data_IF_999163949516
#
_entry.id   IF_999163949516
#
_cell.length_a   1.000
_cell.length_b   1.000
_cell.length_c   1.000
_cell.angle_alpha   90.00
_cell.angle_beta   90.00
_cell.angle_gamma   90.00
#
_symmetry.space_group_name_H-M   'P 1'
#
loop_
_entity.id
_entity.type
_entity.pdbx_description
1 polymer ?
#
# COMPACT_ATOMS: atom_id res chain seq x y z
N UNK A 1 0.24 -25.99 -3.72
CA UNK A 1 1.15 -27.27 -4.32
C UNK A 1 0.21 -27.60 -5.54
N UNK A 2 0.71 -27.20 -6.94
CA UNK A 2 0.13 -27.60 -8.21
C UNK A 2 0.11 -29.31 -7.82
N UNK A 3 -1.03 -29.87 -8.40
CA UNK A 3 -1.38 -31.22 -8.19
C UNK A 3 -1.06 -31.47 -10.39
N UNK A 4 0.26 -31.95 -10.13
CA UNK A 4 0.97 -32.72 -11.22
C UNK A 4 0.13 -33.29 -11.68
N UNK A 5 -0.33 -33.71 -13.59
CA UNK A 5 -1.47 -34.07 -14.10
C UNK A 5 -0.44 -35.88 -14.14
N UNK A 6 -1.10 -36.36 -13.32
CA UNK A 6 -1.44 -38.05 -13.04
C UNK A 6 -2.54 -38.32 -13.19
N UNK A 7 -2.40 -38.92 -14.22
CA UNK A 7 -3.69 -40.03 -14.84
C UNK A 7 -4.65 -40.60 -13.26
N UNK A 8 -5.66 -41.02 -13.75
CA UNK A 8 -6.72 -42.08 -12.93
C UNK A 8 -5.41 -43.42 -12.94
N UNK A 9 -5.01 -44.10 -11.56
CA UNK A 9 -4.20 -45.12 -11.16
C UNK A 9 -4.72 -46.19 -11.31
N UNK A 10 -6.23 -46.26 -11.68
CA UNK A 10 -6.54 -47.77 -12.69
C UNK A 10 -7.22 -47.38 -14.00
N UNK A 11 -7.05 -46.14 -14.40
CA UNK A 11 -7.81 -46.13 -15.60
C UNK A 11 -6.64 -44.92 -16.66
N UNK A 12 -6.11 -44.38 -16.17
CA UNK A 12 -5.51 -43.62 -16.76
C UNK A 12 -6.13 -42.16 -17.28
N UNK A 13 -7.49 -42.20 -16.93
CA UNK A 13 -8.39 -41.15 -17.61
C UNK A 13 -8.18 -39.97 -17.12
N UNK A 14 -8.97 -38.72 -17.27
CA UNK A 14 -8.54 -37.61 -16.92
C UNK A 14 -9.13 -37.49 -15.14
N UNK A 15 -8.47 -37.02 -14.32
CA UNK A 15 -9.11 -36.13 -13.11
C UNK A 15 -9.83 -35.07 -13.23
N UNK A 16 -11.16 -34.53 -12.78
CA UNK A 16 -11.93 -33.82 -12.69
C UNK A 16 -11.93 -33.35 -10.67
N UNK A 17 -11.69 -31.84 -10.48
CA UNK A 17 -12.08 -31.67 -9.16
C UNK A 17 -13.70 -31.16 -9.16
N UNK A 18 -14.39 -31.92 -8.38
CA UNK A 18 -16.09 -31.72 -7.91
C UNK A 18 -15.84 -31.32 -6.28
N UNK A 19 -15.87 -29.86 -6.63
CA UNK A 19 -16.36 -29.49 -4.99
C UNK A 19 -15.04 -29.92 -3.76
N UNK A 20 -15.08 -30.73 -2.88
CA UNK A 20 -13.94 -31.36 -2.20
C UNK A 20 -12.81 -32.52 -2.60
N UNK A 21 -13.77 -32.82 -3.98
CA UNK A 21 -13.30 -34.92 -4.33
C UNK A 21 -12.45 -34.44 -5.79
N UNK A 22 -11.40 -34.68 -5.52
CA UNK A 22 -10.94 -34.98 -7.26
C UNK A 22 -11.65 -36.77 -7.97
N UNK A 23 -12.25 -36.40 -8.86
CA UNK A 23 -13.14 -38.08 -9.40
C UNK A 23 -12.42 -38.26 -10.80
N UNK A 24 -12.08 -39.51 -10.90
CA UNK A 24 -11.93 -39.72 -12.78
C UNK A 24 -13.12 -39.63 -13.09
N UNK A 25 -13.07 -38.89 -14.27
CA UNK A 25 -13.71 -38.86 -15.40
C UNK A 25 -14.75 -40.26 -16.22
N UNK A 26 -13.55 -40.75 -16.31
CA UNK A 26 -14.04 -42.46 -16.97
C UNK A 26 -14.37 -43.58 -16.19
N UNK A 27 -13.54 -43.88 -14.78
CA UNK A 27 -14.00 -44.82 -13.96
C UNK A 27 -15.11 -44.32 -12.67
N UNK A 28 -14.89 -43.34 -12.54
CA UNK A 28 -15.76 -42.42 -11.47
C UNK A 28 -14.85 -42.74 -9.82
N UNK A 29 -13.56 -43.18 -10.03
CA UNK A 29 -12.97 -43.35 -8.94
C UNK A 29 -12.41 -41.78 -8.17
N UNK A 30 -12.90 -42.09 -7.03
CA UNK A 30 -12.36 -40.97 -6.14
C UNK A 30 -11.03 -41.21 -5.46
N UNK A 31 -9.55 -39.95 -6.29
CA UNK A 31 -8.55 -40.11 -5.89
C UNK A 31 -7.82 -39.58 -4.79
N UNK A 32 -8.39 -38.63 -4.49
CA UNK A 32 -8.57 -37.91 -3.54
C UNK A 32 -9.71 -36.60 -2.96
N UNK A 33 -9.66 -36.45 -1.36
CA UNK A 33 -10.72 -35.95 -0.85
C UNK A 33 -9.90 -34.45 0.09
N UNK A 34 -10.53 -33.73 -0.38
CA UNK A 34 -10.25 -32.57 0.54
C UNK A 34 -10.81 -32.25 1.12
N UNK A 35 -11.10 -32.33 2.61
CA UNK A 35 -12.01 -32.14 3.40
C UNK A 35 -11.68 -30.88 4.08
N UNK A 36 -10.72 -30.18 3.77
CA UNK A 36 -10.32 -28.72 4.01
C UNK A 36 -11.44 -27.67 3.53
N UNK A 37 -12.11 -27.31 4.08
CA UNK A 37 -12.70 -25.94 4.26
C UNK A 37 -11.87 -24.49 3.92
N UNK A 38 -11.45 -24.23 2.73
CA UNK A 38 -10.82 -23.22 2.59
C UNK A 38 -11.79 -21.83 2.64
N UNK A 39 -12.74 -21.90 2.57
CA UNK A 39 -13.70 -20.64 2.11
C UNK A 39 -13.67 -19.93 3.91
N UNK A 40 -14.04 -18.82 3.85
CA UNK A 40 -14.18 -17.83 5.11
C UNK A 40 -15.06 -18.55 6.14
N UNK A 41 -15.43 -18.84 7.23
CA UNK A 41 -15.65 -19.36 8.58
C UNK A 41 -16.86 -18.68 8.70
N UNK A 42 -17.06 -16.88 8.18
CA UNK A 42 -18.71 -16.28 8.14
C UNK A 42 -19.28 -16.65 7.24
N UNK A 43 -20.60 -16.39 7.25
CA UNK A 43 -21.52 -16.17 6.14
C UNK A 43 -22.19 -15.01 6.52
N UNK A 44 -22.11 -14.37 5.22
CA UNK A 44 -22.92 -12.60 5.40
C UNK A 44 -24.07 -12.89 4.33
N UNK A 45 -25.37 -12.77 4.42
CA UNK A 45 -26.13 -12.90 3.46
C UNK A 45 -26.61 -11.52 3.47
N UNK A 46 -27.59 -11.09 1.66
CA UNK A 46 -27.63 -10.33 1.61
C UNK A 46 -29.14 -9.30 2.90
N UNK A 47 -29.20 -9.89 3.66
CA UNK A 47 -30.06 -9.49 4.26
C UNK A 47 -29.72 -8.67 5.51
N UNK A 48 -28.07 -9.53 5.96
CA UNK A 48 -27.31 -8.80 7.26
C UNK A 48 -27.51 -7.53 7.62
N UNK A 49 -27.83 -6.81 8.37
CA UNK A 49 -27.53 -5.69 8.67
C UNK A 49 -26.32 -5.06 9.06
N UNK A 50 -25.29 -6.29 9.11
CA UNK A 50 -24.05 -5.97 10.61
C UNK A 50 -23.35 -7.42 9.30
N UNK A 51 -22.23 -6.36 8.91
CA UNK A 51 -20.62 -7.61 8.19
C UNK A 51 -20.64 -8.03 9.04
N UNK A 52 -20.59 -9.46 8.84
CA UNK A 52 -19.61 -10.17 9.94
C UNK A 52 -18.40 -11.15 9.49
N UNK A 53 -17.57 -10.44 8.83
CA UNK A 53 -16.54 -10.62 8.05
C UNK A 53 -15.49 -10.50 9.57
N UNK A 54 -14.63 -11.25 9.32
CA UNK A 54 -13.64 -11.35 10.60
C UNK A 54 -12.04 -11.25 9.65
N UNK A 55 -12.00 -9.98 8.94
CA UNK A 55 -11.10 -9.98 8.25
C UNK A 55 -10.17 -9.08 9.08
N UNK A 56 -9.19 -8.53 8.73
CA UNK A 56 -8.35 -7.53 8.82
C UNK A 56 -8.68 -6.32 8.05
N UNK A 57 -8.15 -5.07 8.27
CA UNK A 57 -8.44 -3.97 7.33
C UNK A 57 -7.70 -4.60 6.31
N UNK A 58 -7.82 -3.59 4.53
CA UNK A 58 -7.19 -4.38 3.54
C UNK A 58 -5.62 -4.12 3.05
N UNK A 59 -4.91 -4.77 2.54
CA UNK A 59 -4.26 -4.21 2.53
C UNK A 59 -3.42 -3.11 1.52
N UNK A 60 -2.83 -1.96 1.93
CA UNK A 60 -2.77 -0.41 1.43
C UNK A 60 -1.61 -0.02 1.33
N UNK A 61 -1.21 0.10 -0.51
CA UNK A 61 -0.02 0.70 -0.41
C UNK A 61 0.21 1.72 0.27
N UNK A 62 -0.90 2.65 0.44
CA UNK A 62 -0.30 4.15 0.76
C UNK A 62 0.06 3.99 2.55
N UNK A 63 0.52 2.67 2.90
CA UNK A 63 1.19 2.96 4.36
C UNK A 63 2.55 1.91 4.24
N UNK A 64 3.19 2.44 4.57
CA UNK A 64 4.81 2.01 4.74
C UNK A 64 4.81 0.38 5.46
N UNK A 65 3.80 0.21 6.29
CA UNK A 65 3.57 -1.30 6.43
C UNK A 65 2.48 -2.14 6.29
N UNK A 66 1.85 -1.61 4.84
CA UNK A 66 0.59 -1.67 4.52
C UNK A 66 -0.09 -2.27 4.97
N UNK A 67 -0.49 -1.81 6.26
CA UNK A 67 -1.33 -2.34 7.52
C UNK A 67 -1.24 -2.96 8.11
N UNK A 68 -0.19 -3.91 8.68
CA UNK A 68 0.29 -5.23 8.87
C UNK A 68 0.79 -5.27 10.50
N UNK A 69 0.93 -3.72 10.44
CA UNK A 69 1.73 -3.46 11.87
C UNK A 69 0.38 -2.96 13.03
N UNK A 70 0.65 -2.78 14.37
CA UNK A 70 -0.50 -3.52 15.26
C UNK A 70 0.26 -1.62 16.00
N UNK A 71 -0.53 -0.81 16.72
CA UNK A 71 -0.55 0.61 17.16
C UNK A 71 -1.13 -0.10 18.94
N UNK A 72 -0.06 0.53 19.83
CA UNK A 72 -0.51 0.80 20.77
C UNK A 72 -1.27 1.97 21.68
N UNK A 73 -2.52 1.74 21.41
CA UNK A 73 -3.61 2.58 22.21
C UNK A 73 -3.15 3.93 22.52
N UNK A 74 -3.72 4.98 22.61
CA UNK A 74 -3.30 6.29 23.39
C UNK A 74 -4.51 6.33 23.74
N UNK A 75 -4.21 5.54 25.46
CA UNK A 75 -5.56 6.49 26.05
C UNK A 75 -4.92 7.11 27.38
N UNK A 76 -5.84 8.20 27.28
CA UNK A 76 -5.87 9.55 27.44
C UNK A 76 -6.00 9.28 29.45
N UNK A 77 -6.73 8.38 29.92
CA UNK A 77 -6.73 7.85 31.40
C UNK A 77 -5.42 7.65 32.27
N UNK A 78 -4.74 6.94 31.27
CA UNK A 78 -3.04 6.71 32.60
C UNK A 78 -2.18 7.85 32.94
N UNK A 79 -2.45 7.69 34.09
CA UNK A 79 -1.71 8.57 35.14
C UNK A 79 -0.47 7.73 35.66
N UNK A 80 0.55 8.80 36.33
CA UNK A 80 1.37 8.33 37.05
C UNK A 80 2.37 7.05 36.50
N UNK A 81 2.69 6.16 37.37
CA UNK A 81 3.83 5.24 36.77
C UNK A 81 3.34 4.26 35.23
N UNK A 82 2.02 4.30 35.48
CA UNK A 82 1.57 3.42 34.59
C UNK A 82 1.07 4.28 32.98
N UNK A 83 1.11 5.60 32.98
CA UNK A 83 1.76 6.24 31.70
C UNK A 83 2.79 6.49 31.09
N UNK A 84 3.94 6.66 32.20
CA UNK A 84 5.63 6.28 31.56
C UNK A 84 5.81 5.17 31.56
N UNK A 85 4.93 3.98 31.76
CA UNK A 85 5.78 2.65 31.48
C UNK A 85 4.92 2.49 29.89
N UNK A 86 3.70 2.66 29.48
CA UNK A 86 2.78 2.70 28.57
C UNK A 86 3.73 3.75 27.55
N UNK A 87 4.34 4.91 27.59
CA UNK A 87 5.11 5.89 27.08
C UNK A 87 6.43 5.19 26.64
N UNK A 88 7.44 4.57 27.53
CA UNK A 88 8.17 3.63 27.25
C UNK A 88 7.77 2.41 26.18
N UNK A 89 6.83 2.00 26.21
CA UNK A 89 6.18 0.59 25.38
C UNK A 89 6.24 1.41 24.07
N UNK A 90 5.12 2.19 23.72
CA UNK A 90 5.27 2.99 22.62
C UNK A 90 6.47 3.23 21.70
N UNK A 91 6.76 4.00 22.47
CA UNK A 91 8.89 4.45 22.09
C UNK A 91 10.02 3.23 21.24
N UNK A 92 9.59 2.14 22.04
CA UNK A 92 10.36 0.47 21.92
C UNK A 92 9.31 0.14 20.78
N UNK A 93 8.06 -0.04 21.08
CA UNK A 93 7.28 -0.67 19.82
C UNK A 93 7.23 0.28 18.26
N UNK A 94 7.43 1.59 18.78
CA UNK A 94 7.81 2.39 16.87
C UNK A 94 9.27 2.27 16.94
N UNK A 95 10.49 2.35 17.20
CA UNK A 95 11.77 1.89 16.97
C UNK A 95 12.07 0.68 16.12
N UNK A 96 11.09 -0.44 16.86
CA UNK A 96 10.97 -2.49 16.72
C UNK A 96 10.24 -1.87 15.00
N UNK A 97 8.87 -1.44 14.24
CA UNK A 97 8.30 -1.45 13.67
C UNK A 97 9.51 -0.54 12.16
N UNK A 98 10.25 0.27 12.76
CA UNK A 98 11.42 0.60 11.31
C UNK A 98 13.12 -0.29 11.51
N UNK A 99 13.11 -1.42 11.21
CA UNK A 99 14.57 -1.80 11.02
C UNK A 99 15.52 -1.53 10.34
N UNK A 100 15.02 -0.77 9.24
CA UNK A 100 16.16 -0.03 8.12
C UNK A 100 15.78 1.34 8.21
N UNK A 101 16.82 1.97 7.71
CA UNK A 101 16.96 3.29 7.03
C UNK A 101 16.08 3.56 6.38
N UNK A 102 16.23 2.66 5.19
CA UNK A 102 15.07 2.61 3.99
C UNK A 102 13.64 2.80 4.09
N UNK A 103 13.23 1.90 5.27
CA UNK A 103 11.81 1.80 5.76
C UNK A 103 11.57 2.99 6.70
N UNK A 104 12.22 3.81 7.04
CA UNK A 104 12.39 5.39 7.96
C UNK A 104 12.18 6.19 6.92
N UNK A 105 12.87 5.96 6.22
CA UNK A 105 12.29 7.00 4.63
C UNK A 105 11.53 6.81 4.08
N UNK A 106 10.76 5.86 4.05
CA UNK A 106 9.73 5.55 3.16
C UNK A 106 8.62 5.96 4.20
N UNK A 107 8.55 6.06 5.51
CA UNK A 107 7.90 6.52 6.50
C UNK A 107 7.35 7.61 6.42
N UNK A 108 8.82 8.50 6.47
CA UNK A 108 8.77 10.05 6.40
C UNK A 108 8.36 10.45 4.84
N UNK A 109 8.66 10.16 3.87
CA UNK A 109 7.85 10.68 2.59
C UNK A 109 6.30 10.41 2.29
N UNK A 110 6.08 9.24 3.18
CA UNK A 110 4.43 8.88 3.16
C UNK A 110 4.05 9.89 4.14
N UNK A 111 4.31 9.88 5.13
CA UNK A 111 3.80 11.17 5.83
C UNK A 111 3.92 12.61 4.86
N UNK A 112 4.84 12.83 4.77
CA UNK A 112 5.08 14.24 3.57
C UNK A 112 4.48 14.51 2.92
N UNK A 113 3.46 13.15 1.96
CA UNK A 113 2.63 12.92 0.73
C UNK A 113 1.48 12.97 1.72
N UNK A 114 1.41 12.83 2.76
CA UNK A 114 -0.10 12.68 2.79
C UNK A 114 -0.15 14.37 3.29
N UNK A 115 0.58 14.75 3.82
CA UNK A 115 0.41 16.26 4.60
C UNK A 115 0.19 17.00 3.34
N UNK A 116 0.87 17.11 2.25
CA UNK A 116 0.62 18.19 1.40
C UNK A 116 -0.55 17.46 0.55
N UNK A 117 -1.27 16.88 -0.11
CA UNK A 117 -1.98 16.02 -0.05
C UNK A 117 -3.27 16.49 0.64
N UNK A 118 -3.60 16.65 2.07
CA UNK A 118 -4.31 17.02 2.82
C UNK A 118 -4.39 18.53 2.89
N UNK A 119 -3.12 19.34 2.73
CA UNK A 119 -2.85 20.59 2.18
C UNK A 119 -3.57 21.49 1.07
N UNK A 120 -3.61 20.46 0.17
CA UNK A 120 -3.95 21.19 -0.91
C UNK A 120 -5.50 20.32 -1.27
N UNK A 121 -6.42 19.87 -0.59
CA UNK A 121 -7.67 18.78 -1.01
C UNK A 121 -7.73 18.12 -1.82
N UNK A 122 -6.84 17.52 -2.15
CA UNK A 122 -6.15 16.25 -2.86
C UNK A 122 -7.27 14.96 -2.73
N UNK A 123 -7.66 14.47 -3.68
CA UNK A 123 -8.39 13.09 -3.80
C UNK A 123 -7.21 11.78 -3.02
N UNK A 124 -7.89 10.71 -2.37
CA UNK A 124 -7.26 9.99 -1.81
C UNK A 124 -6.42 8.87 -2.65
N UNK A 125 -6.82 9.08 -4.10
CA UNK A 125 -6.43 8.48 -5.11
C UNK A 125 -5.06 9.04 -5.45
N UNK A 126 -4.92 10.70 -5.54
CA UNK A 126 -3.67 10.95 -5.54
C UNK A 126 -2.60 10.48 -4.48
N UNK A 127 -3.15 10.75 -3.66
CA UNK A 127 -2.55 10.15 -2.26
C UNK A 127 -1.92 8.74 -2.43
N UNK A 128 -2.62 8.11 -2.59
CA UNK A 128 -2.12 6.59 -2.68
C UNK A 128 -1.29 6.34 -4.12
N UNK A 129 -1.05 6.66 -5.18
CA UNK A 129 -0.59 6.80 -6.46
C UNK A 129 0.56 7.32 -5.92
N UNK A 130 0.75 8.29 -5.00
CA UNK A 130 1.60 9.37 -4.67
C UNK A 130 2.82 8.30 -4.34
N UNK A 131 2.66 7.94 -3.35
CA UNK A 131 3.24 6.98 -2.33
C UNK A 131 3.34 5.72 -3.15
N UNK A 132 2.69 5.57 -4.07
CA UNK A 132 3.47 4.09 -4.58
C UNK A 132 4.20 4.91 -5.89
N UNK A 133 4.63 6.09 -5.93
CA UNK A 133 5.52 6.72 -7.22
C UNK A 133 6.59 6.62 -6.26
N UNK A 134 6.52 7.20 -4.62
CA UNK A 134 7.50 7.51 -4.08
C UNK A 134 8.18 5.75 -3.77
N UNK A 135 7.44 4.86 -3.55
CA UNK A 135 8.28 3.81 -3.36
C UNK A 135 8.86 3.11 -4.54
N UNK A 136 8.44 3.41 -5.78
CA UNK A 136 9.12 3.18 -7.29
C UNK A 136 10.66 4.28 -7.17
N UNK A 137 10.34 5.20 -7.20
CA UNK A 137 11.49 6.19 -7.08
C UNK A 137 12.88 5.31 -5.80
N UNK A 138 12.13 5.42 -4.24
CA UNK A 138 13.20 4.86 -3.59
C UNK A 138 13.76 3.60 -4.10
N UNK A 139 12.53 2.32 -4.38
CA UNK A 139 13.24 1.24 -5.09
C UNK A 139 14.66 1.28 -6.08
N UNK A 140 14.97 2.66 -6.75
CA UNK A 140 15.55 3.23 -8.00
C UNK A 140 16.70 3.75 -7.69
N UNK A 141 16.64 3.81 -6.11
CA UNK A 141 17.65 4.54 -5.14
C UNK A 141 17.70 6.34 -5.64
N UNK A 142 16.72 6.96 -6.40
CA UNK A 142 16.61 7.93 -6.63
C UNK A 142 17.31 8.76 -5.38
N UNK A 143 16.48 8.52 -4.38
CA UNK A 143 16.50 9.30 -2.97
C UNK A 143 18.13 9.88 -2.69
N UNK A 144 19.18 8.67 -2.79
CA UNK A 144 20.32 9.14 -2.37
C UNK A 144 20.54 10.62 -2.72
N UNK A 145 21.39 11.20 -1.60
CA UNK A 145 22.13 12.52 -1.58
C UNK A 145 20.72 13.83 -1.65
N UNK A 146 19.78 13.46 -2.31
CA UNK A 146 18.64 14.94 -2.38
C UNK A 146 17.38 14.30 -1.00
N UNK A 147 16.42 15.12 -0.81
CA UNK A 147 15.66 15.28 -0.05
C UNK A 147 14.30 14.63 -0.10
N UNK A 148 13.96 13.64 0.92
CA UNK A 148 13.01 13.06 1.12
C UNK A 148 11.49 13.95 0.83
N UNK A 149 11.63 15.27 1.55
CA UNK A 149 10.44 15.74 1.08
C UNK A 149 10.26 16.45 -0.39
N UNK A 150 11.30 16.96 -0.84
CA UNK A 150 11.16 16.97 -2.12
C UNK A 150 10.92 15.98 -3.11
N UNK A 151 11.16 14.80 -2.63
CA UNK A 151 10.51 13.78 -3.42
C UNK A 151 9.38 13.64 -3.17
N UNK A 152 8.70 13.35 -1.73
CA UNK A 152 7.28 13.47 -1.82
C UNK A 152 6.64 14.49 -2.48
N UNK A 153 6.92 16.15 -2.56
CA UNK A 153 6.38 16.68 -3.03
C UNK A 153 6.45 16.08 -4.59
N UNK A 154 7.36 16.32 -5.25
CA UNK A 154 7.71 16.10 -6.79
C UNK A 154 6.52 14.93 -6.85
N UNK A 155 6.70 13.71 -6.08
CA UNK A 155 5.50 12.36 -6.53
C UNK A 155 3.78 13.02 -6.42
N UNK A 156 3.69 13.96 -5.30
CA UNK A 156 2.34 14.46 -5.42
C UNK A 156 2.17 15.36 -6.60
N UNK A 157 2.73 16.50 -7.22
CA UNK A 157 2.84 16.77 -8.40
C UNK A 157 2.58 16.36 -9.51
N UNK A 158 3.55 15.04 -9.69
CA UNK A 158 3.35 14.49 -10.86
C UNK A 158 2.41 13.64 -11.16
N UNK A 159 1.72 13.23 -10.01
CA UNK A 159 0.37 12.50 -9.65
C UNK A 159 -0.62 13.55 -10.23
N UNK A 160 -0.81 14.58 -10.02
CA UNK A 160 -1.49 15.87 -9.95
C UNK A 160 -1.49 15.86 -11.67
N UNK A 161 -0.24 16.38 -12.28
CA UNK A 161 -0.16 16.15 -13.85
C UNK A 161 -0.98 15.25 -14.88
N UNK A 162 -0.33 13.91 -14.17
CA UNK A 162 -0.46 12.62 -14.99
C UNK A 162 -2.38 12.33 -15.09
N UNK A 163 -3.16 12.97 -13.22
CA UNK A 163 -4.63 13.01 -13.20
C UNK A 163 -5.03 14.37 -13.45
N UNK A 164 -4.63 14.85 -14.59
CA UNK A 164 -5.49 16.15 -14.84
C UNK A 164 -5.95 17.01 -14.26
N UNK A 165 -5.18 17.47 -12.80
CA UNK A 165 -5.53 17.89 -11.51
C UNK A 165 -4.40 19.45 -11.67
N UNK A 166 -4.69 20.40 -12.43
CA UNK A 166 -3.98 21.62 -12.06
C UNK A 166 -3.87 21.80 -10.73
N UNK A 167 -2.59 21.94 -10.89
CA UNK A 167 -1.38 22.58 -9.29
C UNK A 167 -0.25 22.94 -9.87
N UNK A 168 0.05 24.00 -9.27
CA UNK A 168 1.50 25.20 -9.60
C UNK A 168 2.22 24.62 -8.99
N UNK A 169 3.81 24.16 -9.40
CA UNK A 169 4.93 23.89 -8.68
C UNK A 169 4.77 24.81 -6.76
N UNK A 170 4.52 26.38 -6.92
CA UNK A 170 4.85 27.16 -6.21
C UNK A 170 3.74 26.88 -4.95
N UNK A 171 2.21 25.78 -5.69
CA UNK A 171 1.42 25.63 -4.52
C UNK A 171 1.92 24.55 -4.18
N UNK A 172 2.10 23.32 -4.89
CA UNK A 172 2.93 22.23 -4.07
C UNK A 172 3.89 22.33 -3.05
N UNK A 173 4.87 23.15 -3.29
CA UNK A 173 5.97 23.73 -2.85
C UNK A 173 5.73 24.26 -1.07
N UNK A 174 4.35 25.69 -1.31
CA UNK A 174 4.09 25.85 -0.33
C UNK A 174 3.27 24.92 0.39
N UNK A 175 2.71 24.12 0.04
CA UNK A 175 2.25 22.81 0.96
C UNK A 175 3.25 21.86 1.79
N UNK A 176 4.63 21.92 1.07
CA UNK A 176 5.66 21.03 1.47
C UNK A 176 6.65 21.63 2.44
N UNK A 177 7.29 20.71 2.85
CA UNK A 177 8.43 21.20 3.75
C UNK A 177 9.83 21.37 3.18
N UNK A 178 9.97 21.40 1.63
CA UNK A 178 10.67 21.43 0.76
C UNK A 178 10.43 22.39 -0.55
N UNK A 179 11.82 22.92 -0.77
CA UNK A 179 11.69 24.03 -1.37
C UNK A 179 11.35 23.87 -2.51
N UNK A 180 11.39 24.63 -3.59
CA UNK A 180 10.42 25.01 -4.58
C UNK A 180 11.75 24.46 -5.49
N UNK A 181 13.14 24.91 -5.53
CA UNK A 181 14.29 23.97 -6.28
C UNK A 181 14.47 22.45 -6.03
N UNK A 182 14.40 22.01 -4.93
CA UNK A 182 14.27 20.70 -4.26
C UNK A 182 13.33 19.62 -4.82
N UNK A 183 12.09 20.41 -4.56
CA UNK A 183 10.59 19.92 -6.10
C UNK A 183 11.12 19.61 -7.19
N UNK A 184 11.41 20.65 -7.43
CA UNK A 184 12.03 20.65 -9.28
C UNK A 184 13.32 19.61 -9.75
N UNK A 185 14.35 19.78 -8.91
CA UNK A 185 15.43 19.13 -9.40
C UNK A 185 14.45 16.98 -8.96
N UNK A 186 13.91 17.07 -7.86
CA UNK A 186 13.03 15.71 -7.63
C UNK A 186 12.00 15.45 -9.03
N UNK A 187 11.54 16.34 -9.02
CA UNK A 187 10.64 15.74 -10.24
C UNK A 187 11.31 15.85 -11.81
N UNK A 188 12.24 16.50 -11.94
CA UNK A 188 13.43 15.63 -13.35
C UNK A 188 13.97 15.00 -12.78
N UNK A 189 14.11 14.57 -11.66
CA UNK A 189 15.05 12.85 -11.21
C UNK A 189 13.79 11.72 -11.62
N UNK A 190 12.70 12.16 -11.30
CA UNK A 190 11.60 10.99 -11.52
C UNK A 190 11.14 10.88 -13.04
N UNK A 191 10.83 12.11 -13.70
CA UNK A 191 10.67 12.08 -14.98
C UNK A 191 11.08 11.35 -15.37
N UNK A 192 12.44 11.64 -16.00
CA UNK A 192 14.15 10.92 -16.02
C UNK A 192 13.94 9.51 -16.15
N UNK A 193 14.37 8.86 -14.62
CA UNK A 193 14.23 7.54 -14.85
C UNK A 193 12.84 6.86 -14.71
N UNK A 194 11.93 7.26 -14.47
CA UNK A 194 10.33 6.54 -14.32
C UNK A 194 9.72 6.63 -15.74
N UNK A 195 9.98 7.75 -16.73
CA UNK A 195 9.59 7.79 -17.85
C UNK A 195 8.30 7.78 -17.50
N UNK A 196 7.95 9.18 -16.45
CA UNK A 196 6.05 9.56 -16.26
C UNK A 196 5.55 10.03 -17.68
N UNK A 197 4.46 9.91 -17.58
CA UNK A 197 3.32 10.07 -18.93
C UNK A 197 2.99 11.72 -18.61
N UNK A 198 3.70 12.16 -18.52
CA UNK A 198 3.85 13.78 -18.17
C UNK A 198 3.59 15.12 -19.91
N UNK A 199 2.46 15.21 -20.47
CA UNK A 199 2.25 15.90 -21.43
C UNK A 199 2.57 17.31 -20.87
N UNK A 200 2.69 18.33 -22.19
CA UNK A 200 2.45 20.00 -21.90
C UNK A 200 0.78 20.10 -21.41
N UNK A 201 1.48 20.79 -20.62
CA UNK A 201 0.01 21.51 -19.70
C UNK A 201 -0.85 23.05 -20.42
N UNK A 202 -2.27 22.34 -20.84
CA UNK A 202 -3.25 23.39 -21.42
C UNK A 202 -2.88 24.74 -20.03
N UNK A 203 -2.87 25.86 -20.71
CA UNK A 203 -2.55 27.12 -20.01
C UNK A 203 -4.12 27.17 -19.03
N UNK A 204 -5.37 26.66 -20.08
CA UNK A 204 -6.33 27.12 -19.42
C UNK A 204 -7.17 26.11 -18.43
N UNK A 205 -6.42 25.18 -17.75
CA UNK A 205 -6.59 24.56 -16.58
C UNK A 205 -6.12 25.12 -15.48
N UNK A 206 -5.42 26.03 -15.49
CA UNK A 206 -4.72 26.95 -14.44
C UNK A 206 -6.07 27.68 -14.21
#
# INVERSE_FOLDING_TARGET
MSITSQGCPECDGALEASGCETVCASCGLVVAQDTIDRGPEWRSFEDDETEKARTGAPLTRSRHDRGLSTEIGRSTRLKGRKRRRMRRLRRQHRRAQTESKRDRNRMLGFIEVRRVVSGLDLSQTIRDRSCVLFESAQSEDLLVGRSIEGFAAAAVYANCRTSGVARTLHEVAGAAQATEDELRVAYDALNRELGLPTGPIDPAEY
#
